data_IF_296053188330
#
_entry.id   IF_296053188330
#
_cell.length_a   1.000
_cell.length_b   1.000
_cell.length_c   1.000
_cell.angle_alpha   90.00
_cell.angle_beta   90.00
_cell.angle_gamma   90.00
#
_symmetry.space_group_name_H-M   'P 1'
#
loop_
_entity.id
_entity.type
_entity.pdbx_description
1 polymer ?
#
# COMPACT_ATOMS: atom_id res chain seq x y z
N UNK A 1 -9.46 -1.45 -8.21
CA UNK A 1 -9.46 -1.00 -6.77
C UNK A 1 -9.15 0.89 -7.13
N UNK A 2 -8.77 1.56 -6.38
CA UNK A 2 -8.53 2.44 -6.09
C UNK A 2 -7.94 2.57 -4.92
N UNK A 3 -6.85 3.93 -5.00
CA UNK A 3 -5.90 4.60 -4.04
C UNK A 3 -6.50 4.01 -3.17
N UNK A 4 -7.97 4.61 -2.03
CA UNK A 4 -8.17 4.81 -0.71
C UNK A 4 -8.37 3.19 -0.34
N UNK A 5 -9.35 2.60 -1.42
CA UNK A 5 -9.51 1.09 -1.13
C UNK A 5 -8.15 0.35 -0.86
N UNK A 6 -7.32 0.35 -1.69
CA UNK A 6 -6.10 -0.20 -1.51
C UNK A 6 -5.39 0.01 -0.17
N UNK A 7 -5.32 1.28 0.64
CA UNK A 7 -4.80 1.79 1.50
C UNK A 7 -5.43 0.79 2.38
N UNK A 8 -6.93 1.18 2.70
CA UNK A 8 -7.74 0.53 3.44
C UNK A 8 -7.78 -0.95 3.86
N UNK A 9 -7.53 -1.44 2.78
CA UNK A 9 -7.21 -2.87 2.81
C UNK A 9 -5.91 -3.36 3.48
N UNK A 10 -5.06 -2.67 2.83
CA UNK A 10 -3.11 -2.60 3.25
C UNK A 10 -3.50 -2.66 4.90
N UNK A 11 -3.98 -1.69 5.22
CA UNK A 11 -4.02 -1.13 7.04
C UNK A 11 -4.61 -2.22 7.61
N UNK A 12 -5.91 -2.64 6.82
CA UNK A 12 -6.76 -3.52 8.00
C UNK A 12 -5.63 -4.91 7.72
N UNK A 13 -4.98 -5.18 6.97
CA UNK A 13 -4.22 -6.43 6.54
C UNK A 13 -3.16 -6.39 8.26
N UNK A 14 -2.25 -5.09 8.07
CA UNK A 14 -1.13 -4.65 8.93
C UNK A 14 -1.82 -5.22 10.51
N UNK A 15 -3.11 -4.22 10.51
CA UNK A 15 -3.84 -3.96 11.93
C UNK A 15 -4.03 -5.73 12.47
N UNK A 16 -4.43 -6.27 11.54
CA UNK A 16 -4.82 -7.52 12.51
C UNK A 16 -3.46 -8.46 12.46
N UNK A 17 -2.89 -8.19 11.60
CA UNK A 17 -1.50 -8.89 12.24
C UNK A 17 -0.40 -7.85 13.10
N UNK A 18 -1.22 -7.36 13.50
CA UNK A 18 -0.88 -6.40 14.93
C UNK A 18 0.68 -5.94 14.98
N UNK A 19 0.77 -5.33 13.75
CA UNK A 19 1.99 -4.71 13.15
C UNK A 19 2.23 -3.28 13.93
N UNK A 20 3.57 -3.14 14.52
CA UNK A 20 3.65 -1.42 15.02
C UNK A 20 3.90 -0.28 14.10
N UNK A 21 3.33 0.59 14.52
CA UNK A 21 3.48 1.76 13.29
C UNK A 21 3.05 1.46 12.15
N UNK A 22 1.83 0.78 12.31
CA UNK A 22 0.97 0.78 10.90
C UNK A 22 0.87 1.86 10.25
N UNK A 23 0.69 3.36 10.81
CA UNK A 23 0.41 4.51 10.21
C UNK A 23 1.39 4.96 9.51
N UNK A 24 2.76 4.43 10.03
CA UNK A 24 4.14 4.88 9.18
C UNK A 24 4.65 4.14 7.62
N UNK A 25 4.12 2.89 8.00
CA UNK A 25 4.13 2.27 6.67
C UNK A 25 3.24 2.78 5.57
N UNK A 26 2.02 2.77 5.86
CA UNK A 26 0.84 3.45 5.24
C UNK A 26 1.18 4.58 4.35
N UNK A 27 1.76 5.27 5.02
CA UNK A 27 2.54 7.16 4.74
C UNK A 27 3.53 6.93 4.09
N UNK A 28 4.35 5.66 3.89
CA UNK A 28 5.35 5.09 2.78
C UNK A 28 4.61 4.49 1.49
N UNK A 29 2.83 4.40 1.33
CA UNK A 29 2.17 4.08 0.49
C UNK A 29 1.61 5.24 -0.17
N UNK A 30 1.36 5.98 0.78
CA UNK A 30 0.76 7.34 0.52
C UNK A 30 1.82 8.17 -0.78
N UNK A 31 2.83 8.17 -0.65
CA UNK A 31 4.00 8.65 -1.20
C UNK A 31 4.31 7.88 -2.47
N UNK A 32 4.16 6.62 -2.34
CA UNK A 32 4.31 6.09 -3.92
C UNK A 32 2.78 6.48 -4.64
N UNK A 33 2.00 7.07 -4.14
CA UNK A 33 1.04 7.82 -4.86
C UNK A 33 0.76 8.93 -5.39
N UNK A 34 1.74 9.66 -4.87
CA UNK A 34 2.00 10.53 -4.76
C UNK A 34 2.77 10.78 -6.12
N UNK A 35 3.70 10.29 -6.44
CA UNK A 35 5.19 9.97 -6.88
C UNK A 35 4.65 9.76 -8.05
N UNK A 36 3.75 8.67 -8.08
CA UNK A 36 3.06 7.85 -9.38
C UNK A 36 1.85 9.02 -9.92
N UNK A 37 1.43 9.66 -9.30
CA UNK A 37 0.72 10.91 -9.71
C UNK A 37 1.39 12.07 -10.50
N UNK A 38 2.40 12.01 -9.84
CA UNK A 38 3.14 12.67 -10.54
C UNK A 38 4.09 12.54 -11.93
N UNK A 39 3.83 11.51 -12.09
CA UNK A 39 4.52 10.46 -13.14
C UNK A 39 2.95 10.70 -14.32
N UNK A 40 1.91 11.25 -13.85
CA UNK A 40 0.98 10.81 -14.91
C UNK A 40 0.37 9.37 -14.85
N UNK A 41 0.87 8.81 -13.95
CA UNK A 41 -0.07 7.21 -13.62
C UNK A 41 -1.46 7.56 -13.18
N UNK A 42 -2.49 6.26 -13.64
CA UNK A 42 -4.08 5.64 -12.67
C UNK A 42 -3.04 5.29 -11.71
N UNK A 43 -4.15 5.36 -10.80
CA UNK A 43 -4.13 4.39 -9.43
C UNK A 43 -4.27 2.85 -9.77
N UNK A 44 -4.31 2.31 -11.30
CA UNK A 44 -4.72 1.20 -11.51
C UNK A 44 -3.06 0.89 -11.89
N UNK A 45 -2.50 1.62 -12.28
CA UNK A 45 -1.64 1.68 -12.79
C UNK A 45 -0.28 1.73 -11.79
N UNK A 46 -0.81 1.88 -10.70
CA UNK A 46 0.27 2.70 -9.16
C UNK A 46 0.16 0.99 -8.65
N UNK A 47 -0.83 0.67 -8.48
CA UNK A 47 -1.53 -0.35 -7.81
C UNK A 47 -0.77 -1.53 -8.22
N UNK A 48 -1.00 -1.60 -10.09
CA UNK A 48 -0.38 -2.91 -10.61
C UNK A 48 1.29 -2.79 -10.17
N UNK A 49 1.85 -1.92 -10.37
CA UNK A 49 3.19 -2.01 -9.63
C UNK A 49 4.13 -2.49 -8.25
N UNK A 50 2.68 -1.90 -7.65
CA UNK A 50 3.20 -2.31 -6.10
C UNK A 50 2.68 -3.59 -6.18
N UNK A 51 1.78 -4.23 -6.34
CA UNK A 51 1.41 -5.46 -6.14
C UNK A 51 0.02 -5.64 -5.29
N UNK A 52 -0.21 -6.17 -4.65
CA UNK A 52 -1.41 -6.71 -4.00
C UNK A 52 -1.62 -6.18 -2.28
N UNK A 53 -2.54 -5.72 -1.49
CA UNK A 53 -2.10 -5.79 -0.26
C UNK A 53 -1.47 -6.80 0.32
N UNK A 54 -2.25 -8.05 0.04
CA UNK A 54 -1.63 -9.17 0.56
C UNK A 54 -0.21 -9.54 0.27
N UNK A 55 0.39 -9.34 -0.64
CA UNK A 55 1.72 -9.53 -1.66
C UNK A 55 2.75 -8.59 -0.61
N UNK A 56 1.83 -7.40 -0.44
CA UNK A 56 2.98 -6.48 0.51
C UNK A 56 3.01 -6.88 1.58
N UNK A 57 1.90 -6.87 1.71
CA UNK A 57 2.10 -7.49 3.81
C UNK A 57 3.25 -9.23 4.10
N UNK A 58 3.27 -10.08 2.87
CA UNK A 58 3.97 -11.26 2.76
C UNK A 58 5.21 -11.27 2.61
N UNK A 59 5.58 -9.62 1.41
CA UNK A 59 7.04 -9.58 1.46
C UNK A 59 7.64 -8.68 2.75
N UNK A 60 6.52 -8.27 3.77
CA UNK A 60 7.02 -7.41 4.90
C UNK A 60 7.75 -8.38 5.52
N UNK A 61 6.95 -9.35 6.25
CA UNK A 61 7.22 -10.47 7.15
C UNK A 61 8.28 -11.48 6.53
N UNK A 62 8.68 -11.28 5.36
CA UNK A 62 9.42 -12.38 4.84
C UNK A 62 11.06 -11.44 5.01
N UNK A 63 10.77 -10.39 5.25
CA UNK A 63 12.02 -9.57 5.28
C UNK A 63 12.92 -9.59 6.51
#
# INVERSE_FOLDING_TARGET
>A
MNRNSFLEALRNIFKKARVADVESIIEVYEEHFAVGYERGLSDSEIIKSLGTPEEIYASYVDA
#
